data_IF_842480649602
#
_entry.id   IF_842480649602
#
_cell.length_a   1.000
_cell.length_b   1.000
_cell.length_c   1.000
_cell.angle_alpha   90.00
_cell.angle_beta   90.00
_cell.angle_gamma   90.00
#
_symmetry.space_group_name_H-M   'P 1'
#
loop_
_entity.id
_entity.type
_entity.pdbx_description
1 polymer ?
#
# COMPACT_ATOMS: atom_id res chain seq x y z
N UNK A 1 -28.63 -2.32 18.01
CA UNK A 1 -27.90 -1.71 18.73
C UNK A 1 -26.38 -1.77 17.78
N UNK A 2 -26.61 -1.98 17.03
CA UNK A 2 -25.16 -2.36 15.88
C UNK A 2 -25.05 -1.02 15.21
N UNK A 3 -25.66 0.02 14.96
CA UNK A 3 -25.26 1.49 14.65
C UNK A 3 -24.27 2.21 14.70
N UNK A 4 -24.10 2.37 16.18
CA UNK A 4 -23.36 3.24 17.17
C UNK A 4 -21.98 2.88 16.77
N UNK A 5 -21.52 1.67 16.83
CA UNK A 5 -19.87 1.17 17.04
C UNK A 5 -19.47 1.70 15.62
N UNK A 6 -20.01 1.83 14.70
CA UNK A 6 -19.28 1.63 13.22
C UNK A 6 -18.84 3.16 13.23
N UNK A 7 -18.91 4.40 13.44
CA UNK A 7 -19.02 6.07 13.32
C UNK A 7 -17.68 6.34 14.74
N UNK A 8 -17.78 5.45 15.58
CA UNK A 8 -16.24 5.81 16.30
C UNK A 8 -14.47 5.09 15.87
N UNK A 9 -15.20 4.04 14.86
CA UNK A 9 -13.94 3.36 13.97
C UNK A 9 -13.20 4.60 13.08
N UNK A 10 -14.18 5.24 12.00
CA UNK A 10 -13.76 6.14 11.26
C UNK A 10 -13.24 7.19 11.67
N UNK A 11 -13.68 7.77 12.88
CA UNK A 11 -12.34 8.97 13.44
C UNK A 11 -11.38 8.44 13.98
N UNK A 12 -10.71 7.18 14.34
CA UNK A 12 -9.18 6.96 14.55
C UNK A 12 -8.85 6.91 13.65
N UNK A 13 -9.18 6.59 12.56
CA UNK A 13 -8.08 6.36 11.09
C UNK A 13 -7.65 7.52 10.84
N UNK A 14 -8.99 8.66 10.66
CA UNK A 14 -7.63 10.05 10.68
C UNK A 14 -7.09 10.71 11.45
N UNK A 15 -7.03 10.08 12.72
CA UNK A 15 -6.12 10.58 13.73
C UNK A 15 -4.38 10.16 13.45
N UNK A 16 -4.23 9.30 12.81
CA UNK A 16 -2.84 9.07 12.70
C UNK A 16 -2.10 9.20 11.42
N UNK A 17 -3.13 10.23 10.68
CA UNK A 17 -2.19 10.81 9.39
C UNK A 17 -1.66 11.88 9.07
N UNK A 18 -2.04 12.72 10.62
CA UNK A 18 -1.91 13.99 11.13
C UNK A 18 -0.80 14.55 11.98
N UNK A 19 0.24 13.89 11.87
CA UNK A 19 1.27 13.86 13.14
C UNK A 19 3.26 13.68 12.71
N UNK A 20 3.27 14.54 11.64
CA UNK A 20 4.67 15.06 11.72
C UNK A 20 4.91 16.06 10.96
N UNK A 21 4.71 17.20 11.59
CA UNK A 21 5.50 18.64 11.20
C UNK A 21 5.73 19.50 12.57
N UNK A 22 7.32 19.06 12.82
CA UNK A 22 8.11 20.10 13.59
C UNK A 22 7.97 21.19 13.55
N UNK A 23 7.54 22.22 14.49
CA UNK A 23 7.95 23.78 14.44
C UNK A 23 7.94 24.05 15.97
N UNK A 24 8.83 24.27 16.62
CA UNK A 24 9.80 25.04 17.51
C UNK A 24 8.86 26.24 18.29
N UNK A 25 8.29 26.40 19.60
CA UNK A 25 7.76 26.84 20.29
C UNK A 25 8.40 28.40 20.64
N UNK A 26 8.30 29.27 20.74
CA UNK A 26 8.92 30.60 20.98
C UNK A 26 7.70 31.05 22.40
N UNK A 27 7.54 30.81 23.83
CA UNK A 27 6.95 31.46 24.84
C UNK A 27 7.26 33.32 24.43
N UNK A 28 5.98 34.08 24.41
CA UNK A 28 6.10 34.95 24.77
C UNK A 28 3.74 35.40 25.22
N UNK A 29 4.24 35.59 26.51
CA UNK A 29 2.88 36.36 26.98
C UNK A 29 3.03 37.66 27.16
N UNK A 30 1.62 38.13 26.72
CA UNK A 30 1.16 39.25 27.02
C UNK A 30 0.03 39.67 27.36
N UNK A 31 -0.74 40.18 28.49
CA UNK A 31 -1.85 41.18 29.21
C UNK A 31 -2.62 41.13 28.34
N UNK A 32 -4.25 40.79 28.98
CA UNK A 32 -5.36 41.55 29.40
C UNK A 32 -5.50 43.10 29.39
N UNK A 33 -6.05 44.01 28.28
CA UNK A 33 -6.43 44.73 28.84
C UNK A 33 -7.89 45.39 28.55
N UNK A 34 -9.10 44.95 29.41
CA UNK A 34 -10.68 45.03 29.30
C UNK A 34 -10.42 46.96 28.81
N UNK A 35 -11.28 46.92 27.39
CA UNK A 35 -12.38 48.44 27.47
C UNK A 35 -13.12 48.32 26.47
N UNK A 36 -14.11 49.03 27.34
CA UNK A 36 -15.58 49.57 27.24
C UNK A 36 -15.90 49.22 25.93
N UNK A 37 -17.13 49.28 25.55
CA UNK A 37 -18.65 49.70 24.80
C UNK A 37 -18.54 51.01 24.46
N UNK A 38 -19.14 51.14 23.63
CA UNK A 38 -19.97 52.40 23.51
C UNK A 38 -21.34 51.90 22.40
N UNK A 39 -22.93 51.01 23.10
CA UNK A 39 -24.05 51.60 22.24
C UNK A 39 -24.48 52.73 21.71
N UNK A 40 -24.84 52.42 19.95
CA UNK A 40 -25.64 53.10 18.82
C UNK A 40 -26.45 52.62 18.15
N UNK A 41 -27.84 52.77 18.55
CA UNK A 41 -29.22 52.88 18.15
C UNK A 41 -28.81 53.24 16.59
N UNK A 42 -29.64 52.63 15.81
CA UNK A 42 -29.64 53.56 14.54
C UNK A 42 -30.15 52.40 13.44
N UNK A 43 -31.80 52.69 13.34
CA UNK A 43 -32.53 52.33 12.39
C UNK A 43 -32.23 51.10 11.22
N UNK A 44 -33.14 50.42 11.22
CA UNK A 44 -33.86 49.06 9.72
C UNK A 44 -33.55 50.33 8.61
N UNK A 45 -33.41 49.37 7.50
CA UNK A 45 -32.99 49.29 6.06
C UNK A 45 -33.98 48.01 5.98
N UNK A 46 -34.64 47.94 5.58
CA UNK A 46 -35.42 46.80 4.71
C UNK A 46 -34.62 46.89 3.08
N UNK A 47 -33.76 46.19 3.06
CA UNK A 47 -33.14 45.61 1.66
C UNK A 47 -33.58 44.57 1.82
N UNK A 48 -35.05 44.35 0.88
CA UNK A 48 -35.14 42.98 0.21
C UNK A 48 -33.98 42.57 -0.64
N UNK A 49 -32.85 41.63 -0.19
CA UNK A 49 -31.96 41.12 -1.18
C UNK A 49 -33.46 40.04 -1.28
N UNK A 50 -33.66 39.80 -2.35
CA UNK A 50 -33.91 38.06 -3.37
C UNK A 50 -32.64 37.65 -3.31
N UNK A 51 -32.92 36.47 -2.19
CA UNK A 51 -32.07 35.70 -1.79
C UNK A 51 -32.24 34.18 -2.72
N UNK A 52 -31.89 34.36 -4.30
CA UNK A 52 -31.07 33.68 -4.41
C UNK A 52 -30.92 32.37 -3.55
N UNK A 53 -31.52 31.68 -3.02
CA UNK A 53 -31.03 30.41 -2.64
C UNK A 53 -30.30 29.59 -4.09
N UNK A 54 -29.35 29.80 -4.23
CA UNK A 54 -28.08 28.97 -4.74
C UNK A 54 -27.93 27.73 -3.61
N UNK A 55 -28.79 26.71 -3.61
CA UNK A 55 -28.32 25.36 -2.98
C UNK A 55 -26.84 25.17 -3.52
N UNK A 56 -25.64 25.52 -2.64
CA UNK A 56 -24.86 25.02 -3.26
C UNK A 56 -24.34 23.41 -3.13
N UNK A 57 -24.61 23.07 -4.58
CA UNK A 57 -24.54 21.97 -5.60
C UNK A 57 -23.16 21.38 -4.80
N UNK A 58 -22.74 20.73 -4.34
CA UNK A 58 -21.50 19.75 -3.83
C UNK A 58 -21.12 19.22 -4.91
N UNK A 59 -20.27 19.44 -5.73
CA UNK A 59 -19.59 18.68 -6.52
C UNK A 59 -19.27 17.03 -6.31
N UNK A 60 -20.39 16.60 -7.67
CA UNK A 60 -19.80 15.24 -7.32
C UNK A 60 -18.03 14.62 -7.80
N UNK A 61 -17.59 13.72 -6.96
CA UNK A 61 -16.27 13.27 -7.16
C UNK A 61 -16.32 11.51 -7.87
N UNK A 62 -15.22 12.01 -9.09
CA UNK A 62 -15.28 10.67 -9.85
C UNK A 62 -14.13 9.59 -9.76
N UNK A 63 -14.44 8.58 -9.71
CA UNK A 63 -13.10 7.50 -10.46
C UNK A 63 -13.35 6.76 -11.16
N UNK A 64 -12.39 6.84 -12.06
CA UNK A 64 -12.25 5.61 -13.05
C UNK A 64 -11.02 4.68 -13.12
N UNK A 65 -11.64 3.53 -13.08
CA UNK A 65 -10.72 2.27 -12.64
C UNK A 65 -11.42 1.20 -13.19
N UNK A 66 -10.13 0.24 -13.68
CA UNK A 66 -10.04 -0.98 -14.19
C UNK A 66 -10.71 -2.44 -13.14
N UNK A 67 -12.10 -2.56 -13.22
CA UNK A 67 -12.50 -3.54 -12.07
C UNK A 67 -12.58 -4.98 -12.79
N UNK A 68 -11.83 -5.00 -12.33
CA UNK A 68 -10.69 -6.60 -13.50
C UNK A 68 -11.57 -8.03 -11.77
N UNK A 69 -12.27 -7.40 -10.91
CA UNK A 69 -12.66 -8.44 -9.96
C UNK A 69 -10.66 -8.88 -8.97
N UNK A 70 -10.36 -7.89 -9.30
CA UNK A 70 -8.96 -8.09 -8.33
C UNK A 70 -9.46 -7.20 -6.73
N UNK A 71 -8.84 -7.85 -5.93
CA UNK A 71 -8.67 -7.23 -4.48
C UNK A 71 -7.97 -5.57 -4.61
N UNK A 72 -6.69 -5.30 -5.52
CA UNK A 72 -6.39 -4.19 -5.54
C UNK A 72 -7.31 -2.95 -5.81
N UNK A 73 -8.24 -3.23 -7.59
CA UNK A 73 -9.38 -2.94 -7.64
C UNK A 73 -10.29 -2.61 -6.86
N UNK A 74 -11.09 -3.74 -5.59
CA UNK A 74 -12.06 -3.42 -4.84
C UNK A 74 -11.74 -3.10 -3.64
N UNK A 75 -9.93 -2.99 -3.26
CA UNK A 75 -9.91 -1.87 -1.90
C UNK A 75 -9.47 -0.40 -2.52
N UNK A 76 -9.02 -0.29 -3.65
CA UNK A 76 -8.77 1.05 -4.02
C UNK A 76 -10.64 1.59 -4.20
N UNK A 77 -11.60 1.30 -5.37
CA UNK A 77 -13.22 1.78 -4.98
C UNK A 77 -13.40 1.60 -3.50
N UNK A 78 -13.43 1.00 -2.59
CA UNK A 78 -13.54 0.26 -1.21
C UNK A 78 -12.90 2.68 -0.47
N UNK A 79 -11.69 2.47 -0.97
CA UNK A 79 -11.26 3.57 -0.23
C UNK A 79 -11.68 4.75 -0.35
N UNK A 80 -12.01 4.94 -1.52
CA UNK A 80 -12.58 5.99 -2.63
C UNK A 80 -14.26 6.51 -1.97
N UNK A 81 -14.69 5.29 -2.09
CA UNK A 81 -16.06 5.28 -1.62
C UNK A 81 -16.34 6.00 -0.25
N UNK A 82 -15.50 5.44 0.51
CA UNK A 82 -15.63 5.16 1.85
C UNK A 82 -15.32 7.02 2.50
N UNK A 83 -14.08 7.28 1.85
CA UNK A 83 -13.36 8.05 2.11
C UNK A 83 -14.36 9.58 1.29
N UNK A 84 -14.83 9.44 0.71
CA UNK A 84 -16.32 10.56 -0.24
C UNK A 84 -17.42 10.47 0.09
N UNK A 85 -18.02 9.55 1.04
CA UNK A 85 -19.21 9.20 1.98
C UNK A 85 -18.27 10.29 3.54
N UNK A 86 -17.24 10.01 3.74
CA UNK A 86 -17.22 10.64 5.15
C UNK A 86 -16.78 11.91 5.12
N UNK A 87 -16.68 12.45 3.75
CA UNK A 87 -16.07 14.39 3.63
C UNK A 87 -17.73 14.63 2.87
N UNK A 88 -19.00 13.51 2.91
CA UNK A 88 -20.10 14.44 2.48
C UNK A 88 -20.66 14.48 1.37
N UNK A 89 -19.55 13.77 0.26
CA UNK A 89 -20.04 14.45 -0.99
C UNK A 89 -20.23 12.82 -1.48
N UNK A 90 -20.83 13.34 -3.02
CA UNK A 90 -21.39 12.48 -3.48
C UNK A 90 -20.57 12.12 -4.29
N UNK A 91 -20.61 10.39 -4.68
CA UNK A 91 -19.46 10.09 -6.03
C UNK A 91 -20.05 9.26 -6.89
N UNK A 92 -19.21 9.10 -7.82
CA UNK A 92 -19.79 7.84 -9.24
C UNK A 92 -18.07 6.90 -9.58
N UNK A 93 -18.52 6.00 -10.15
CA UNK A 93 -17.35 4.88 -10.35
C UNK A 93 -17.69 4.64 -11.52
N UNK A 94 -16.55 4.95 -12.47
CA UNK A 94 -16.36 4.41 -13.74
C UNK A 94 -15.37 3.28 -14.37
N UNK A 95 -16.63 2.21 -14.37
CA UNK A 95 -15.77 0.63 -14.31
C UNK A 95 -15.31 0.56 -15.89
N UNK A 96 -13.70 0.75 -15.94
CA UNK A 96 -13.33 1.01 -17.46
C UNK A 96 -12.48 0.00 -17.65
N UNK A 97 -11.87 -0.29 -18.70
CA UNK A 97 -10.50 -1.01 -18.91
C UNK A 97 -9.42 0.17 -19.22
N UNK A 98 -8.32 -0.13 -18.89
CA UNK A 98 -7.40 1.05 -19.41
C UNK A 98 -7.35 1.05 -21.18
N UNK A 99 -6.39 2.21 -21.13
CA UNK A 99 -6.34 2.99 -23.06
C UNK A 99 -7.87 3.16 -23.19
N UNK A 100 -8.55 3.10 -24.48
CA UNK A 100 -9.75 3.91 -25.16
C UNK A 100 -10.71 3.91 -24.13
N UNK A 101 -11.45 2.83 -23.49
CA UNK A 101 -12.87 2.52 -22.67
C UNK A 101 -12.06 3.91 -21.20
N UNK A 102 -11.26 4.11 -20.55
CA UNK A 102 -11.25 5.00 -19.66
C UNK A 102 -11.32 6.29 -20.63
N UNK A 103 -10.44 6.77 -21.45
CA UNK A 103 -11.13 7.62 -22.50
C UNK A 103 -12.31 8.11 -22.63
N UNK A 104 -12.96 6.96 -23.09
CA UNK A 104 -14.64 7.07 -23.39
C UNK A 104 -15.11 7.41 -21.96
N UNK A 105 -14.81 6.53 -20.74
CA UNK A 105 -15.07 6.63 -19.49
C UNK A 105 -14.86 8.54 -18.99
N UNK A 106 -13.93 9.69 -19.45
CA UNK A 106 -13.65 10.61 -19.19
C UNK A 106 -15.25 11.44 -19.79
N UNK A 107 -15.17 11.39 -21.01
CA UNK A 107 -16.29 11.83 -21.63
C UNK A 107 -17.78 11.77 -20.66
N UNK A 108 -17.98 10.48 -20.50
CA UNK A 108 -19.11 10.25 -19.41
C UNK A 108 -19.34 11.10 -18.58
N UNK A 109 -17.98 11.15 -17.73
CA UNK A 109 -17.54 11.89 -16.15
C UNK A 109 -18.19 13.02 -16.57
N UNK A 110 -17.67 13.95 -18.02
CA UNK A 110 -17.46 15.30 -18.06
C UNK A 110 -18.99 15.62 -18.57
N UNK A 111 -19.70 14.57 -19.08
CA UNK A 111 -21.03 14.82 -19.47
C UNK A 111 -22.04 14.73 -18.30
N UNK A 112 -21.64 14.29 -17.45
CA UNK A 112 -22.34 14.60 -16.27
C UNK A 112 -21.78 15.78 -15.01
N UNK A 113 -21.06 16.56 -15.74
CA UNK A 113 -20.66 17.30 -14.60
C UNK A 113 -19.69 17.13 -13.63
N UNK A 114 -19.15 15.96 -13.50
CA UNK A 114 -17.96 15.84 -12.91
C UNK A 114 -16.80 16.69 -13.35
N UNK A 115 -16.30 17.48 -12.64
CA UNK A 115 -14.75 18.52 -12.64
C UNK A 115 -13.78 17.68 -11.96
N UNK A 116 -13.69 16.77 -10.64
CA UNK A 116 -13.06 16.30 -9.86
C UNK A 116 -13.00 14.78 -10.00
N UNK A 117 -11.70 14.75 -10.48
CA UNK A 117 -11.86 13.08 -11.04
C UNK A 117 -10.78 12.08 -10.54
N UNK A 118 -10.42 11.26 -9.81
CA UNK A 118 -9.50 10.05 -9.58
C UNK A 118 -9.54 8.95 -10.80
N UNK A 119 -8.18 9.12 -11.39
CA UNK A 119 -7.70 7.25 -12.42
C UNK A 119 -6.97 7.11 -12.00
N UNK A 120 -7.51 5.84 -11.44
CA UNK A 120 -6.34 4.58 -11.25
C UNK A 120 -5.68 4.27 -12.10
N UNK A 121 -4.30 4.23 -11.88
CA UNK A 121 -3.14 3.83 -13.14
C UNK A 121 -2.27 3.64 -12.13
N UNK A 122 -2.22 2.01 -12.31
CA UNK A 122 -1.29 1.07 -11.45
C UNK A 122 0.44 1.26 -12.38
N UNK A 123 -0.12 2.01 -13.52
CA UNK A 123 1.16 2.10 -14.90
C UNK A 123 0.59 3.31 -15.58
N UNK A 124 1.17 3.70 -16.47
CA UNK A 124 1.44 4.11 -17.90
C UNK A 124 0.01 4.04 -18.60
N UNK A 125 -0.67 2.85 -18.41
CA UNK A 125 -2.00 3.01 -19.72
C UNK A 125 -3.15 3.91 -19.72
N UNK A 126 -3.18 4.25 -18.75
CA UNK A 126 -4.17 5.21 -18.03
C UNK A 126 -3.25 6.91 -18.75
N UNK A 127 -2.25 7.03 -18.57
CA UNK A 127 -1.96 8.35 -19.08
C UNK A 127 -2.40 9.20 -20.11
N UNK A 128 -3.11 8.56 -22.03
CA UNK A 128 -3.61 9.16 -22.37
C UNK A 128 -5.25 9.31 -21.61
N UNK A 129 -6.27 8.59 -21.12
CA UNK A 129 -7.34 9.16 -20.28
C UNK A 129 -6.97 10.27 -19.63
N UNK A 130 -5.81 10.36 -18.78
CA UNK A 130 -5.28 11.37 -17.72
C UNK A 130 -5.34 13.15 -18.66
N UNK A 131 -4.31 12.76 -20.31
CA UNK A 131 -4.45 13.84 -20.77
C UNK A 131 -5.56 14.52 -21.37
N UNK A 132 -6.54 13.59 -21.60
CA UNK A 132 -7.93 13.92 -21.86
C UNK A 132 -8.82 14.36 -20.87
N UNK A 133 -8.27 14.22 -19.46
CA UNK A 133 -9.54 14.64 -18.35
C UNK A 133 -8.58 16.01 -18.35
N UNK A 134 -7.54 16.08 -18.03
CA UNK A 134 -6.90 17.86 -17.98
C UNK A 134 -6.99 18.42 -19.13
N UNK A 135 -7.26 18.19 -20.18
CA UNK A 135 -7.39 18.77 -21.74
C UNK A 135 -8.69 19.49 -21.37
N UNK A 136 -10.12 18.62 -21.06
CA UNK A 136 -11.21 18.93 -20.93
C UNK A 136 -11.53 19.92 -19.43
N UNK A 137 -10.19 20.50 -18.82
CA UNK A 137 -9.97 21.25 -17.91
C UNK A 137 -11.17 20.47 -16.38
N UNK A 138 -10.68 19.42 -16.65
CA UNK A 138 -10.94 18.05 -15.18
C UNK A 138 -9.89 18.54 -14.26
N UNK A 139 -10.25 18.68 -12.93
CA UNK A 139 -8.76 18.28 -12.18
C UNK A 139 -9.04 16.95 -11.81
N UNK A 140 -7.88 16.45 -11.61
CA UNK A 140 -7.07 14.72 -11.85
C UNK A 140 -5.95 14.87 -11.03
N UNK A 141 -6.34 13.83 -10.12
CA UNK A 141 -5.85 12.92 -9.14
C UNK A 141 -4.90 11.60 -9.33
N UNK A 142 -3.73 11.28 -9.55
CA UNK A 142 -3.78 9.56 -10.05
C UNK A 142 -3.10 9.25 -8.63
N UNK A 143 -3.84 8.10 -8.12
CA UNK A 143 -3.66 7.29 -7.00
C UNK A 143 -2.48 6.11 -7.55
N UNK A 144 -1.84 5.74 -6.89
CA UNK A 144 -0.17 4.86 -6.99
C UNK A 144 0.79 5.06 -7.95
N UNK A 145 0.87 5.47 -8.86
CA UNK A 145 1.65 5.53 -10.23
C UNK A 145 1.73 7.42 -10.13
N UNK A 146 3.42 7.56 -10.51
CA UNK A 146 3.34 8.87 -10.61
C UNK A 146 3.57 9.43 -12.09
N UNK A 147 2.28 9.49 -12.66
CA UNK A 147 2.25 10.25 -13.77
C UNK A 147 2.76 11.45 -14.13
N UNK A 148 3.54 11.10 -15.31
CA UNK A 148 4.31 12.61 -16.10
C UNK A 148 3.56 13.37 -16.74
N UNK A 149 1.92 13.00 -16.99
CA UNK A 149 0.95 13.54 -17.93
C UNK A 149 0.94 15.50 -17.34
N UNK A 150 1.14 16.66 -18.31
CA UNK A 150 1.46 17.63 -17.80
C UNK A 150 -0.13 18.45 -17.41
N UNK A 151 -0.08 18.98 -16.69
CA UNK A 151 -1.49 19.42 -16.27
C UNK A 151 -2.73 18.73 -14.79
N UNK A 152 -1.73 17.49 -14.36
CA UNK A 152 -2.13 16.72 -13.56
C UNK A 152 -2.35 17.56 -12.06
N UNK A 153 -3.42 17.45 -11.04
CA UNK A 153 -3.17 18.46 -9.99
C UNK A 153 -2.65 17.20 -9.08
N UNK A 154 -2.54 16.13 -8.77
CA UNK A 154 -1.37 15.68 -8.06
C UNK A 154 -1.70 14.08 -8.26
N UNK A 155 -0.29 13.95 -8.02
CA UNK A 155 0.50 11.66 -7.97
C UNK A 155 -0.25 11.41 -6.31
N UNK A 156 -0.60 10.44 -6.02
CA UNK A 156 -0.31 9.94 -4.76
C UNK A 156 0.24 8.52 -5.10
N UNK A 157 1.60 8.80 -4.85
CA UNK A 157 2.74 7.44 -4.73
C UNK A 157 2.98 6.90 -3.62
N UNK A 158 3.37 5.32 -3.89
CA UNK A 158 4.17 4.58 -2.55
C UNK A 158 5.46 5.07 -2.19
N UNK A 159 5.95 5.30 -1.00
CA UNK A 159 6.80 5.41 -0.44
C UNK A 159 7.99 4.34 -0.40
N UNK A 160 8.50 3.67 -1.52
CA UNK A 160 9.06 2.83 -1.74
C UNK A 160 10.41 2.58 -0.88
N UNK A 161 11.03 4.09 -0.28
CA UNK A 161 12.28 3.87 0.12
C UNK A 161 12.40 3.64 1.67
N UNK A 162 11.31 4.42 2.13
CA UNK A 162 10.76 4.03 3.84
C UNK A 162 10.36 2.68 4.01
N UNK A 163 9.77 1.99 2.95
CA UNK A 163 9.31 0.81 3.25
C UNK A 163 10.07 -0.40 2.99
N UNK A 164 11.52 -0.15 2.13
CA UNK A 164 12.03 -1.15 2.30
C UNK A 164 13.43 -0.98 3.40
N UNK A 165 13.24 0.28 3.94
CA UNK A 165 14.23 -0.22 5.31
C UNK A 165 13.43 -0.54 6.60
N UNK A 166 12.15 -0.24 6.90
CA UNK A 166 11.37 -0.73 7.34
C UNK A 166 11.17 -2.60 7.58
N UNK A 167 10.84 -3.07 6.06
CA UNK A 167 10.93 -4.19 5.86
C UNK A 167 12.55 -4.96 6.00
N UNK A 168 13.55 -4.26 5.79
CA UNK A 168 15.18 -4.41 6.13
C UNK A 168 14.73 -4.86 8.14
N UNK A 169 14.81 -3.49 8.82
CA UNK A 169 14.15 -3.20 10.12
C UNK A 169 13.64 -4.60 10.92
N UNK A 170 12.31 -4.82 10.39
CA UNK A 170 11.68 -5.97 10.75
C UNK A 170 11.93 -7.32 10.63
N UNK A 171 13.26 -7.71 9.52
CA UNK A 171 13.46 -9.08 9.12
C UNK A 171 14.68 -9.45 9.75
N UNK A 172 15.77 -8.35 9.95
CA UNK A 172 17.00 -7.86 10.49
C UNK A 172 16.62 -8.29 12.23
N UNK A 173 15.72 -7.82 12.49
CA UNK A 173 14.87 -7.67 14.02
C UNK A 173 14.32 -9.14 14.56
N UNK A 174 13.65 -10.02 13.75
CA UNK A 174 13.04 -11.07 13.58
C UNK A 174 13.58 -11.90 13.90
N UNK A 175 15.30 -11.93 13.16
CA UNK A 175 16.16 -12.97 13.12
C UNK A 175 17.30 -12.72 14.28
N UNK A 176 17.40 -11.20 14.89
CA UNK A 176 18.32 -11.28 16.12
C UNK A 176 17.43 -11.82 17.28
N UNK A 177 15.96 -11.51 17.42
CA UNK A 177 14.67 -12.10 18.43
C UNK A 177 15.39 -13.58 18.31
N UNK A 178 15.40 -14.13 16.81
CA UNK A 178 16.09 -15.81 17.25
C UNK A 178 17.02 -15.98 17.92
N UNK A 179 17.89 -15.10 17.96
CA UNK A 179 19.15 -15.22 18.61
C UNK A 179 20.49 -15.50 16.94
N UNK A 180 19.85 -14.89 15.99
CA UNK A 180 21.02 -15.39 14.44
C UNK A 180 21.19 -14.10 14.79
N UNK A 181 22.91 -14.27 14.45
CA UNK A 181 23.73 -13.05 14.53
C UNK A 181 24.30 -12.54 13.16
N UNK A 182 23.72 -13.58 12.06
CA UNK A 182 24.18 -13.61 10.88
C UNK A 182 23.58 -14.51 9.69
N UNK A 183 23.01 -14.56 8.10
CA UNK A 183 22.66 -15.72 7.87
C UNK A 183 22.37 -14.75 6.12
N UNK A 184 21.42 -15.66 5.62
CA UNK A 184 20.82 -15.36 4.10
C UNK A 184 19.47 -15.10 3.99
N UNK A 185 19.44 -13.59 3.68
CA UNK A 185 17.33 -13.43 3.54
C UNK A 185 17.51 -13.45 1.83
N UNK A 186 16.43 -14.54 1.29
CA UNK A 186 15.82 -14.75 -0.04
C UNK A 186 15.34 -13.90 0.12
N UNK A 187 15.03 -13.07 -0.91
CA UNK A 187 14.11 -12.63 -2.06
C UNK A 187 13.45 -13.56 -2.96
N UNK A 188 12.24 -14.08 -3.04
CA UNK A 188 11.15 -14.64 -3.57
C UNK A 188 10.45 -14.24 -4.52
N UNK A 189 10.72 -14.96 -5.52
CA UNK A 189 9.32 -14.53 -6.83
C UNK A 189 9.43 -14.71 -7.83
N UNK A 190 8.23 -13.85 -8.98
CA UNK A 190 8.85 -14.49 -10.41
C UNK A 190 9.06 -12.73 -10.86
N UNK A 191 8.60 -11.43 -10.82
CA UNK A 191 9.21 -10.08 -10.77
C UNK A 191 9.99 -9.97 -9.52
N UNK A 192 11.22 -10.42 -9.24
CA UNK A 192 12.19 -9.94 -7.68
C UNK A 192 13.28 -9.04 -8.21
N UNK A 193 13.09 -8.45 -9.42
CA UNK A 193 14.97 -7.33 -9.44
C UNK A 193 14.63 -6.22 -8.98
N UNK A 194 13.40 -5.22 -9.23
CA UNK A 194 13.51 -4.16 -8.21
C UNK A 194 13.69 -4.33 -7.23
N UNK A 195 12.86 -5.03 -6.14
CA UNK A 195 12.43 -5.87 -4.99
C UNK A 195 13.95 -5.63 -4.47
N UNK A 196 14.79 -6.67 -5.16
CA UNK A 196 15.96 -7.28 -4.95
C UNK A 196 17.44 -6.01 -4.94
N UNK A 197 17.03 -5.05 -5.91
CA UNK A 197 17.93 -3.95 -5.71
C UNK A 197 17.75 -3.58 -4.49
N UNK A 198 16.46 -3.00 -4.31
CA UNK A 198 16.28 -1.77 -3.23
C UNK A 198 16.33 -2.49 -1.67
N UNK A 199 15.75 -3.53 -1.37
CA UNK A 199 16.24 -4.30 -0.47
C UNK A 199 16.92 -4.75 -0.26
N UNK A 200 18.15 -5.10 -0.95
CA UNK A 200 19.56 -5.39 -0.97
C UNK A 200 20.50 -3.85 -0.53
N UNK A 201 20.12 -3.05 -1.14
CA UNK A 201 20.97 -1.21 -0.58
C UNK A 201 20.28 -1.16 1.20
N UNK A 202 19.22 -1.30 1.58
CA UNK A 202 18.61 -0.94 3.19
C UNK A 202 19.34 -2.18 3.63
N UNK A 203 19.03 -3.56 3.88
CA UNK A 203 19.76 -4.77 3.88
C UNK A 203 21.50 -4.21 4.74
N UNK A 204 22.17 -3.83 3.22
CA UNK A 204 23.64 -3.67 3.34
C UNK A 204 24.00 -2.60 4.08
N UNK A 205 22.90 -1.19 3.95
CA UNK A 205 23.51 0.32 4.78
C UNK A 205 23.30 -0.43 6.09
N UNK A 206 22.06 -0.86 6.92
CA UNK A 206 21.84 -1.02 8.08
C UNK A 206 21.91 -2.55 8.84
N UNK A 207 22.21 -3.37 8.35
CA UNK A 207 22.09 -4.77 8.48
C UNK A 207 23.19 -5.43 7.74
N UNK A 208 24.37 -5.09 7.47
CA UNK A 208 25.21 -5.69 6.79
C UNK A 208 26.02 -7.02 7.08
N UNK A 209 25.80 -8.02 8.58
CA UNK A 209 25.68 -8.97 9.33
C UNK A 209 24.39 -10.07 8.15
N UNK A 210 23.76 -9.48 7.77
CA UNK A 210 22.89 -10.45 6.57
C UNK A 210 22.98 -10.26 5.01
N UNK A 211 23.15 -11.47 4.85
CA UNK A 211 23.24 -11.48 3.08
C UNK A 211 22.35 -11.72 2.52
N UNK A 212 21.58 -10.32 1.30
CA UNK A 212 20.50 -11.09 0.73
C UNK A 212 20.77 -11.77 -0.75
N UNK A 213 19.87 -12.47 -1.15
CA UNK A 213 20.49 -13.49 -2.54
C UNK A 213 18.99 -13.32 -2.91
N UNK A 214 18.38 -13.64 -4.20
CA UNK A 214 17.51 -13.44 -5.15
C UNK A 214 17.12 -15.34 -5.43
N UNK A 215 16.48 -15.56 -5.48
CA UNK A 215 15.86 -16.55 -6.38
C UNK A 215 14.47 -16.27 -6.96
N UNK A 216 14.40 -16.59 -8.50
CA UNK A 216 13.24 -16.43 -9.40
C UNK A 216 12.27 -17.23 -9.49
N UNK A 217 11.26 -17.27 -9.05
CA UNK A 217 10.44 -18.76 -9.70
C UNK A 217 10.37 -19.23 -11.61
N UNK A 218 10.48 -19.99 -11.64
CA UNK A 218 10.42 -20.60 -13.15
C UNK A 218 9.56 -21.37 -13.11
N UNK A 219 9.41 -22.44 -12.21
CA UNK A 219 8.08 -23.24 -12.36
C UNK A 219 6.97 -22.54 -12.68
N UNK A 220 6.07 -23.00 -13.83
CA UNK A 220 4.73 -22.38 -14.11
C UNK A 220 3.62 -22.67 -13.28
N UNK A 221 3.87 -24.22 -12.77
CA UNK A 221 2.77 -24.50 -11.64
C UNK A 221 3.28 -24.60 -9.84
N UNK A 222 2.18 -24.75 -9.45
CA UNK A 222 2.65 -24.25 -7.70
C UNK A 222 3.32 -25.53 -7.16
N UNK A 223 3.18 -26.63 -7.65
CA UNK A 223 4.03 -27.81 -7.03
C UNK A 223 5.26 -28.06 -7.33
N UNK A 224 5.80 -27.63 -8.65
CA UNK A 224 7.34 -27.40 -9.11
C UNK A 224 7.85 -26.32 -8.66
N UNK A 225 7.18 -24.92 -8.22
CA UNK A 225 7.71 -24.18 -7.78
C UNK A 225 7.76 -24.20 -5.88
N UNK A 226 7.05 -25.30 -5.45
CA UNK A 226 7.27 -25.67 -4.20
C UNK A 226 8.36 -26.40 -4.12
N UNK A 227 8.53 -27.45 -5.07
CA UNK A 227 9.85 -28.36 -4.65
C UNK A 227 11.09 -27.75 -5.36
N UNK A 228 11.44 -26.40 -6.70
CA UNK A 228 12.18 -25.77 -6.24
C UNK A 228 12.49 -24.71 -5.56
N UNK A 229 12.01 -24.62 -4.99
CA UNK A 229 12.40 -23.71 -3.76
C UNK A 229 12.96 -24.43 -2.33
N UNK A 230 11.86 -25.69 -2.64
CA UNK A 230 12.62 -26.55 -1.16
C UNK A 230 14.15 -27.26 -1.63
N UNK A 231 14.15 -27.28 -3.05
CA UNK A 231 15.87 -27.90 -2.89
C UNK A 231 16.91 -26.55 -3.07
N UNK A 232 16.31 -25.47 -3.40
CA UNK A 232 17.07 -24.32 -3.43
C UNK A 232 16.95 -24.35 -1.52
N UNK A 233 16.51 -24.74 -0.52
CA UNK A 233 16.69 -24.01 0.32
C UNK A 233 17.39 -25.41 0.96
N UNK A 234 17.22 -26.71 0.97
CA UNK A 234 17.75 -27.36 1.21
C UNK A 234 19.58 -27.27 0.53
N UNK A 235 20.09 -26.92 -0.31
CA UNK A 235 21.66 -26.89 -0.89
C UNK A 235 21.57 -25.26 0.18
N UNK A 236 20.91 -24.30 0.37
CA UNK A 236 21.70 -23.22 0.90
C UNK A 236 20.79 -23.40 2.02
N UNK A 237 21.16 -23.99 3.35
CA UNK A 237 20.38 -24.14 4.67
C UNK A 237 21.04 -22.58 5.76
N UNK A 238 21.94 -21.94 5.44
CA UNK A 238 22.07 -20.75 6.15
C UNK A 238 21.05 -19.48 5.72
N UNK A 239 20.30 -20.02 5.10
CA UNK A 239 18.76 -19.06 4.30
C UNK A 239 17.89 -19.09 6.10
N UNK A 240 17.99 -17.43 6.56
CA UNK A 240 16.89 -17.74 7.73
C UNK A 240 15.56 -16.90 7.47
N UNK A 241 15.52 -16.07 6.36
CA UNK A 241 14.59 -15.00 6.02
C UNK A 241 13.88 -15.43 4.49
N UNK A 242 13.22 -15.13 4.22
CA UNK A 242 12.29 -15.12 3.21
C UNK A 242 11.49 -13.48 2.78
N UNK A 243 11.63 -12.96 1.92
CA UNK A 243 11.00 -12.20 1.61
C UNK A 243 9.95 -12.35 0.40
N UNK A 244 8.85 -12.67 -0.06
CA UNK A 244 8.03 -12.98 -0.91
C UNK A 244 7.66 -11.97 -1.91
N UNK A 245 8.21 -11.88 -2.89
CA UNK A 245 7.09 -10.37 -3.29
C UNK A 245 6.03 -10.24 -3.80
N UNK A 246 5.84 -11.50 -4.48
CA UNK A 246 4.31 -11.53 -5.15
C UNK A 246 3.52 -12.22 -3.85
N UNK A 247 1.96 -12.07 -3.97
CA UNK A 247 1.34 -12.87 -3.28
C UNK A 247 0.69 -14.33 -3.27
N UNK A 248 1.39 -15.04 -4.31
CA UNK A 248 1.36 -16.74 -4.36
C UNK A 248 2.66 -17.05 -4.11
N UNK A 249 3.59 -16.07 -3.99
CA UNK A 249 5.36 -16.17 -3.50
C UNK A 249 5.05 -16.87 -2.01
N UNK A 250 4.32 -16.15 -0.81
CA UNK A 250 4.15 -16.30 0.36
C UNK A 250 3.82 -17.80 0.83
N UNK A 251 2.69 -18.64 0.06
CA UNK A 251 2.51 -19.91 0.49
C UNK A 251 3.10 -20.68 -0.11
N UNK A 252 3.94 -20.71 -1.42
CA UNK A 252 4.76 -21.47 -1.77
C UNK A 252 6.01 -21.17 -0.87
N UNK A 253 6.71 -20.31 -0.15
CA UNK A 253 7.82 -20.22 0.49
C UNK A 253 7.13 -21.05 1.86
N UNK A 254 6.32 -21.16 2.54
CA UNK A 254 5.87 -21.82 3.80
C UNK A 254 5.91 -23.18 3.25
N UNK A 255 5.25 -23.90 2.04
CA UNK A 255 5.41 -24.95 1.90
C UNK A 255 6.51 -25.56 1.09
N UNK A 256 7.22 -25.16 0.83
CA UNK A 256 8.33 -25.54 0.18
C UNK A 256 9.79 -25.34 1.71
N UNK A 257 9.47 -24.93 2.18
CA UNK A 257 10.44 -24.58 4.13
C UNK A 257 9.77 -25.86 4.67
N UNK A 258 8.55 -26.40 4.68
CA UNK A 258 8.24 -27.62 5.15
C UNK A 258 8.63 -28.66 4.34
N UNK A 259 8.62 -28.60 3.40
CA UNK A 259 9.06 -29.67 2.65
C UNK A 259 10.67 -29.97 2.76
N UNK A 260 11.29 -29.18 2.64
CA UNK A 260 12.85 -28.96 2.91
C UNK A 260 12.68 -29.34 4.00
N UNK A 261 12.26 -29.12 5.00
CA UNK A 261 12.93 -29.57 6.77
C UNK A 261 11.92 -30.91 6.90
N UNK A 262 10.86 -31.28 6.10
CA UNK A 262 10.55 -33.14 6.14
C UNK A 262 11.73 -34.03 4.99
N UNK A 263 12.13 -33.52 4.50
CA UNK A 263 13.53 -33.70 3.30
C UNK A 263 15.10 -34.05 4.39
N UNK A 264 14.99 -33.09 4.74
CA UNK A 264 16.38 -32.80 5.81
C UNK A 264 16.37 -33.81 6.85
N UNK A 265 15.09 -34.44 7.66
CA UNK A 265 15.04 -34.90 8.51
C UNK A 265 15.13 -36.78 8.44
N UNK A 266 14.45 -36.82 6.68
CA UNK A 266 14.35 -38.13 6.60
C UNK A 266 15.92 -38.92 5.65
N UNK A 267 15.95 -37.82 5.24
CA UNK A 267 17.51 -38.18 4.28
C UNK A 267 18.57 -37.78 4.69
N UNK A 268 18.71 -36.86 5.65
CA UNK A 268 19.86 -36.70 6.25
C UNK A 268 20.29 -35.68 5.36
N UNK A 269 21.16 -34.43 5.89
CA UNK A 269 21.84 -33.44 5.04
C UNK A 269 22.85 -34.07 3.74
N UNK A 270 22.07 -33.44 2.53
CA UNK A 270 22.84 -33.39 1.81
C UNK A 270 23.66 -33.07 1.59
N UNK A 271 25.55 -33.77 0.76
CA UNK A 271 26.43 -32.96 0.83
C UNK A 271 26.39 -31.38 -0.17
N UNK A 272 26.94 -30.23 0.61
CA UNK A 272 26.49 -29.43 0.15
C UNK A 272 27.25 -29.38 -1.77
N UNK A 273 26.28 -28.55 -2.57
CA UNK A 273 26.47 -28.81 -4.19
C UNK A 273 27.12 -27.69 -3.96
N UNK A 274 28.04 -26.84 -4.82
CA UNK A 274 28.42 -25.67 -4.73
C UNK A 274 27.19 -25.25 -6.02
N UNK A 275 27.12 -24.32 -5.05
CA UNK A 275 25.84 -22.88 -5.50
C UNK A 275 26.48 -22.92 -6.86
N UNK A 276 25.42 -22.72 -8.56
CA UNK A 276 26.01 -22.15 -9.31
C UNK A 276 26.08 -20.45 -9.09
N UNK A 277 27.13 -20.18 -9.58
CA UNK A 277 27.21 -18.58 -9.63
C UNK A 277 26.35 -18.06 -9.56
N UNK A 278 25.08 -17.28 -9.47
CA UNK A 278 23.82 -16.79 -9.88
C UNK A 278 24.79 -15.55 -10.87
N UNK A 279 23.72 -15.64 -12.04
CA UNK A 279 25.02 -14.83 -13.26
C UNK A 279 24.58 -13.80 -12.72
N UNK A 280 25.40 -12.86 -13.24
CA UNK A 280 25.27 -11.16 -13.97
C UNK A 280 25.33 -10.18 -13.21
N UNK A 281 25.40 -9.33 -12.63
CA UNK A 281 25.47 -8.23 -12.06
C UNK A 281 25.79 -7.64 -10.28
N UNK A 282 26.07 -8.70 -9.72
CA UNK A 282 26.29 -8.71 -7.83
C UNK A 282 27.68 -8.00 -8.26
N UNK A 283 27.49 -6.77 -7.87
CA UNK A 283 28.69 -5.91 -6.75
C UNK A 283 29.42 -7.22 -5.50
N UNK A 284 31.03 -7.19 -6.07
CA UNK A 284 31.56 -7.79 -5.39
C UNK A 284 30.92 -8.18 -3.60
N UNK A 285 30.04 -9.05 -3.34
CA UNK A 285 29.71 -9.01 -2.29
C UNK A 285 30.95 -9.69 -0.91
N UNK A 286 31.15 -9.52 -0.17
CA UNK A 286 32.32 -10.06 0.73
C UNK A 286 32.14 -11.62 0.65
N UNK A 287 33.20 -12.20 0.92
CA UNK A 287 33.32 -13.61 0.93
C UNK A 287 32.43 -14.18 2.01
N UNK A 288 31.67 -14.98 1.97
CA UNK A 288 30.33 -15.35 2.96
C UNK A 288 31.04 -16.89 2.97
N UNK A 289 31.05 -16.82 4.51
CA UNK A 289 31.33 -18.19 5.14
C UNK A 289 30.44 -18.51 6.14
N UNK A 290 29.05 -19.62 5.64
CA UNK A 290 28.50 -20.06 6.90
C UNK A 290 28.86 -19.80 8.05
N UNK A 291 27.88 -19.81 9.04
CA UNK A 291 27.91 -20.52 10.13
C UNK A 291 27.88 -21.95 10.31
N UNK A 292 28.82 -22.82 10.88
CA UNK A 292 28.09 -24.34 10.59
C UNK A 292 27.08 -24.72 11.44
N UNK A 293 26.80 -23.84 12.53
CA UNK A 293 25.75 -24.35 13.27
C UNK A 293 24.45 -23.65 12.86
N UNK A 294 24.35 -22.82 11.97
CA UNK A 294 23.22 -22.05 11.07
C UNK A 294 22.71 -23.57 10.23
N UNK A 295 23.52 -24.53 9.89
CA UNK A 295 23.49 -25.34 8.96
C UNK A 295 22.51 -26.82 9.45
N UNK A 296 22.47 -26.80 10.93
CA UNK A 296 21.43 -28.18 11.23
C UNK A 296 20.64 -28.21 11.63
N UNK A 297 19.57 -27.07 11.29
CA UNK A 297 18.31 -26.83 11.67
C UNK A 297 17.85 -25.33 10.04
N UNK A 298 16.85 -25.97 9.57
CA UNK A 298 15.83 -25.20 8.40
C UNK A 298 15.24 -24.28 9.03
N UNK A 299 15.72 -23.33 9.83
CA UNK A 299 14.37 -22.32 10.47
C UNK A 299 14.23 -21.21 9.52
N UNK A 300 13.23 -20.67 8.70
CA UNK A 300 13.15 -19.63 8.01
C UNK A 300 11.61 -18.67 8.88
N UNK A 301 12.18 -17.60 8.72
CA UNK A 301 11.26 -16.31 8.78
C UNK A 301 10.52 -15.92 8.00
N UNK A 302 8.68 -16.77 6.99
CA UNK A 302 8.83 -15.64 6.12
C UNK A 302 7.87 -14.10 6.34
N UNK A 303 8.27 -13.35 5.28
CA UNK A 303 7.27 -12.35 5.04
C UNK A 303 6.57 -12.27 3.58
N UNK A 304 5.41 -12.31 3.77
CA UNK A 304 4.72 -12.32 2.11
C UNK A 304 4.12 -11.04 2.26
N UNK A 305 4.00 -11.13 0.73
CA UNK A 305 3.02 -9.72 0.27
C UNK A 305 1.79 -10.11 0.18
N UNK A 306 0.68 -9.01 -0.01
CA UNK A 306 -0.81 -8.81 -0.37
C UNK A 306 -1.45 -9.66 1.12
N UNK A 307 -2.94 -9.55 0.86
CA UNK A 307 -3.67 -9.89 2.03
C UNK A 307 -4.67 -10.51 1.51
N UNK A 308 -4.28 -11.81 0.76
CA UNK A 308 -5.23 -12.69 0.26
C UNK A 308 -5.60 -13.72 1.14
N UNK A 309 -6.89 -14.41 1.13
CA UNK A 309 -7.15 -15.39 2.16
C UNK A 309 -6.51 -16.74 2.19
N UNK A 310 -5.58 -17.07 1.71
CA UNK A 310 -4.33 -17.36 1.96
C UNK A 310 -3.24 -17.38 2.70
N UNK A 311 -2.79 -15.99 2.30
CA UNK A 311 -1.68 -15.30 3.09
C UNK A 311 -2.11 -14.86 4.59
N UNK A 312 -3.50 -14.54 4.55
CA UNK A 312 -3.90 -14.01 5.65
C UNK A 312 -4.19 -15.42 6.78
N UNK A 313 -4.83 -16.48 6.40
CA UNK A 313 -4.76 -17.89 6.87
C UNK A 313 -3.33 -18.32 7.58
N UNK A 314 -2.47 -18.00 6.59
CA UNK A 314 -1.06 -18.91 7.18
C UNK A 314 -0.38 -17.50 7.86
N UNK A 315 -0.51 -16.10 7.84
CA UNK A 315 -0.33 -15.32 8.73
C UNK A 315 -0.86 -15.12 10.39
N UNK A 316 -2.18 -15.57 10.43
CA UNK A 316 -2.56 -16.41 11.74
C UNK A 316 -2.52 -17.20 12.32
N UNK A 317 -2.03 -18.49 11.71
CA UNK A 317 -1.25 -19.66 11.69
C UNK A 317 0.32 -19.08 12.08
N UNK A 318 0.59 -18.15 12.48
CA UNK A 318 2.27 -17.80 12.51
C UNK A 318 3.07 -18.85 11.72
N UNK A 319 2.48 -18.75 10.55
CA UNK A 319 3.64 -19.38 9.26
C UNK A 319 4.35 -18.39 8.50
N UNK A 320 3.62 -16.96 8.42
CA UNK A 320 4.04 -16.34 7.62
C UNK A 320 4.53 -14.99 9.27
N UNK A 321 5.02 -14.49 9.52
CA UNK A 321 5.60 -13.49 10.20
C UNK A 321 4.68 -12.12 10.74
N UNK A 322 5.04 -11.41 8.97
CA UNK A 322 4.16 -10.09 8.55
C UNK A 322 3.92 -10.56 7.07
N UNK A 323 3.09 -9.48 6.45
CA UNK A 323 2.34 -9.35 5.58
C UNK A 323 2.87 -7.57 4.96
N UNK A 324 2.90 -7.48 3.80
CA UNK A 324 3.79 -6.22 3.21
C UNK A 324 2.40 -6.03 2.34
N UNK A 325 1.59 -4.89 2.62
CA UNK A 325 0.65 -5.24 1.94
C UNK A 325 0.34 -3.92 1.00
N UNK A 326 0.18 -3.93 -0.13
CA UNK A 326 -0.09 -2.84 -1.03
C UNK A 326 -1.42 -2.04 -0.25
N UNK A 327 -0.75 -0.57 -0.93
CA UNK A 327 -1.69 0.70 -0.05
C UNK A 327 -2.82 0.98 -0.76
N UNK A 328 -3.17 0.05 -1.57
CA UNK A 328 -4.76 0.62 -2.79
C UNK A 328 -5.51 1.25 -2.01
N UNK A 329 -5.84 1.11 -0.79
CA UNK A 329 -7.41 1.23 0.10
C UNK A 329 -6.26 2.85 0.93
N UNK A 330 -5.45 2.98 1.03
CA UNK A 330 -4.52 4.18 1.29
C UNK A 330 -4.78 5.25 0.61
N UNK A 331 -3.97 4.81 -0.68
CA UNK A 331 -3.49 5.70 -1.79
C UNK A 331 -4.96 6.51 -2.69
N UNK A 332 -6.18 5.68 -2.29
CA UNK A 332 -7.20 5.73 -3.01
C UNK A 332 -7.79 6.88 -1.87
N UNK A 333 -7.89 6.52 -0.21
CA UNK A 333 -8.46 7.48 0.40
C UNK A 333 -7.47 9.16 0.22
N UNK A 334 -6.38 8.90 0.56
CA UNK A 334 -5.52 9.96 0.33
C UNK A 334 -5.65 10.63 -1.32
N UNK A 335 -6.42 9.93 -2.43
CA UNK A 335 -6.43 10.68 -3.48
C UNK A 335 -7.69 11.37 -3.18
N UNK A 336 -9.15 10.76 -2.70
CA UNK A 336 -9.79 11.28 -2.19
C UNK A 336 -9.75 12.74 -1.50
N UNK A 337 -9.09 12.82 -0.71
CA UNK A 337 -8.87 13.63 0.93
C UNK A 337 -7.89 14.74 -0.51
N UNK A 338 -7.39 14.70 -1.20
CA UNK A 338 -6.52 15.60 -2.28
C UNK A 338 -7.18 16.07 -3.13
N UNK A 339 -8.56 15.52 -3.60
CA UNK A 339 -9.42 16.08 -4.27
C UNK A 339 -10.53 16.94 -3.27
N UNK A 340 -11.02 16.65 -2.43
CA UNK A 340 -11.41 17.24 -1.40
C UNK A 340 -10.67 18.53 -1.73
N UNK A 341 -10.08 18.50 -1.22
CA UNK A 341 -8.69 20.15 -1.31
C UNK A 341 -8.95 20.80 -2.57
N UNK A 342 -8.77 20.05 -3.57
CA UNK A 342 -8.46 20.66 -4.82
C UNK A 342 -10.10 21.60 -5.35
N UNK A 343 -11.50 20.91 -4.63
CA UNK A 343 -12.22 21.48 -4.74
C UNK A 343 -12.65 22.65 -3.94
N UNK A 344 -12.12 22.66 -2.65
CA UNK A 344 -12.33 23.83 -1.95
C UNK A 344 -11.18 24.89 -2.03
N UNK A 345 -10.26 24.53 -3.31
CA UNK A 345 -9.56 25.89 -3.83
C UNK A 345 -8.28 25.87 -2.87
N UNK A 346 -7.91 24.59 -1.78
CA UNK A 346 -6.98 24.87 -1.05
C UNK A 346 -5.62 24.54 -2.19
N UNK A 347 -4.18 24.89 -1.33
CA UNK A 347 -3.15 24.62 -1.92
C UNK A 347 -2.51 22.78 -1.62
N UNK A 348 -2.17 22.08 -2.84
CA UNK A 348 -1.84 21.32 -2.65
C UNK A 348 -0.71 20.80 -3.26
N UNK A 349 -0.02 19.65 -2.52
CA UNK A 349 1.36 19.02 -3.09
C UNK A 349 0.96 17.96 -4.39
N UNK A 350 1.74 19.06 -5.92
CA UNK A 350 1.74 17.97 -6.86
C UNK A 350 2.23 16.11 -6.48
N UNK A 351 2.69 15.98 -5.44
CA UNK A 351 2.88 14.41 -5.24
C UNK A 351 2.65 14.63 -3.45
N UNK A 352 1.84 13.51 -3.51
CA UNK A 352 1.39 13.14 -1.96
C UNK A 352 2.03 11.40 -1.76
N UNK A 353 2.62 11.05 -0.68
CA UNK A 353 3.12 9.81 -0.48
C UNK A 353 2.04 8.76 0.67
N UNK A 354 1.79 7.74 0.20
CA UNK A 354 1.37 6.95 1.51
C UNK A 354 2.39 5.99 1.47
N UNK A 355 2.66 5.29 2.70
CA UNK A 355 3.59 4.40 3.18
C UNK A 355 3.10 2.93 2.55
N UNK A 356 3.73 2.25 2.60
CA UNK A 356 3.09 0.59 1.85
C UNK A 356 3.06 0.01 3.44
N UNK A 357 2.62 -0.68 4.24
CA UNK A 357 2.05 -0.89 5.63
C UNK A 357 2.71 -2.52 5.83
N UNK A 358 3.38 -2.61 6.81
CA UNK A 358 3.81 -3.97 7.16
C UNK A 358 3.60 -4.57 8.32
N UNK A 359 2.29 -5.26 8.07
CA UNK A 359 1.52 -6.26 9.27
C UNK A 359 1.89 -6.84 9.94
N UNK A 360 2.00 -6.81 11.20
CA UNK A 360 2.55 -7.95 12.18
C UNK A 360 1.05 -8.38 12.90
N UNK A 361 1.43 -9.07 14.18
CA UNK A 361 0.02 -9.60 14.32
C UNK A 361 -0.67 -8.88 15.46
N UNK A 362 0.25 -7.35 15.78
CA UNK A 362 -0.30 -6.90 16.58
C UNK A 362 -1.15 -5.52 16.05
N UNK A 363 -0.91 -5.36 14.76
CA UNK A 363 -1.31 -4.29 14.01
C UNK A 363 -2.64 -4.94 13.08
N UNK A 364 -2.53 -6.55 13.21
CA UNK A 364 -3.21 -7.11 11.89
C UNK A 364 -4.55 -6.96 11.93
N UNK A 365 -5.51 -6.67 13.00
CA UNK A 365 -6.94 -6.13 13.99
C UNK A 365 -7.29 -5.14 12.57
N UNK A 366 -6.76 -4.00 12.29
CA UNK A 366 -7.13 -2.69 11.95
C UNK A 366 -6.98 -3.45 10.34
N UNK A 367 -6.07 -3.85 9.64
CA UNK A 367 -6.25 -4.10 8.49
C UNK A 367 -7.08 -5.03 7.78
N UNK A 368 -7.36 -6.53 8.95
CA UNK A 368 -8.18 -7.52 9.09
C UNK A 368 -10.13 -6.82 8.83
N UNK A 369 -10.10 -5.74 9.80
CA UNK A 369 -11.22 -5.06 9.27
C UNK A 369 -11.73 -4.27 8.38
N UNK A 370 -10.71 -3.64 7.70
CA UNK A 370 -10.55 -2.86 6.48
C UNK A 370 -10.97 -4.08 5.05
N UNK A 371 -9.88 -5.12 5.16
CA UNK A 371 -10.51 -5.78 4.27
C UNK A 371 -12.11 -6.76 4.42
N UNK A 372 -12.61 -7.32 5.45
CA UNK A 372 -13.47 -7.64 5.72
C UNK A 372 -14.65 -6.83 5.35
N UNK A 373 -14.38 -5.74 6.15
CA UNK A 373 -15.43 -4.28 5.67
C UNK A 373 -16.00 -3.92 3.82
N UNK A 374 -14.57 -4.31 3.45
CA UNK A 374 -15.17 -4.34 1.70
C UNK A 374 -15.48 -5.27 1.22
N UNK A 375 -15.04 -6.75 1.61
CA UNK A 375 -15.88 -8.22 1.07
C UNK A 375 -16.96 -7.56 1.73
N UNK A 376 -17.62 -7.33 2.93
CA UNK A 376 -19.04 -6.86 2.89
C UNK A 376 -19.77 -5.91 1.82
N UNK A 377 -19.07 -4.66 1.84
CA UNK A 377 -19.46 -4.43 1.15
C UNK A 377 -20.17 -4.63 -0.57
N UNK A 378 -19.08 -5.35 -0.71
CA UNK A 378 -18.93 -5.75 -1.95
C UNK A 378 -20.23 -6.43 -2.27
N UNK A 379 -20.25 -7.56 -1.04
CA UNK A 379 -21.21 -8.89 -1.19
C UNK A 379 -22.54 -8.34 -1.11
N UNK A 380 -22.88 -7.18 -0.16
CA UNK A 380 -23.88 -5.80 -0.40
C UNK A 380 -24.33 -5.50 -1.32
N UNK A 381 -23.47 -5.63 -2.47
CA UNK A 381 -23.99 -4.82 -3.62
C UNK A 381 -23.62 -3.43 -3.80
N UNK A 382 -23.24 -2.99 -2.18
CA UNK A 382 -22.83 -1.23 -2.13
C UNK A 382 -21.87 -0.67 -2.97
N UNK A 383 -21.98 -1.64 -3.75
CA UNK A 383 -19.60 -1.03 -4.83
C UNK A 383 -20.46 -0.36 -5.63
N UNK A 384 -20.98 0.61 -6.03
CA UNK A 384 -21.57 1.50 -7.24
C UNK A 384 -22.37 2.84 -6.86
N UNK A 385 -23.09 2.67 -5.93
CA UNK A 385 -23.96 3.77 -6.34
C UNK A 385 -24.72 4.26 -4.54
N UNK A 386 -24.16 5.39 -4.47
CA UNK A 386 -24.51 6.12 -2.88
C UNK A 386 -24.50 7.16 -3.04
#
# INVERSE_FOLDING_TARGET
MVKRGIALLSALIMLCVCGRTGGQTDDTAINRTETDAPEQTGQAAENETDGQNTAETFPILGLIIDDDGSDSARLTMYGFLRTAETLCYASKVFRAKAGDEAAAAVDEAKAEGITALMIFSPDSKNDAAIEKAVSLGMDVVAPYYECKVAGIKSNVVVDAEEYYDELARGLAGRMEERSLKSGRILVYGRDTEKAYEAFCASMKQNYPQFIVCQFVRTAADEEGAIDELADFILNNRDIKGVYAVDEDAAPIAVKARSRAQKRFKSEGAPSPTPTPETTAGASAQPEYTPNPALLTQIMITVFGTGLSGENYKLFNDNDIYALCIEPYYEAAAQGTMTLDRIVRGESIASVARVNRPIVHSDTADKYTAIYESMLAAFAAGTDGNV
#
